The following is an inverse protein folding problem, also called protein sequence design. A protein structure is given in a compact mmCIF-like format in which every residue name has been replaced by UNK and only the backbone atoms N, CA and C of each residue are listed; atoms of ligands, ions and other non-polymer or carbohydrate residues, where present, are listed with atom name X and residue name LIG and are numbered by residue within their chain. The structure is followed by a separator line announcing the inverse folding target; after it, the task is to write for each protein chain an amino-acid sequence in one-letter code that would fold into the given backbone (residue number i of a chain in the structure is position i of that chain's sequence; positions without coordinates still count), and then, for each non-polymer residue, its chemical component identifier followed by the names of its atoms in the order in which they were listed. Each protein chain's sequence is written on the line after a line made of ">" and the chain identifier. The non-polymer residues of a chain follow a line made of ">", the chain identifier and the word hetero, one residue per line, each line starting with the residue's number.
data_IF_625033009165
#
_entry.id   IF_625033009165
#
_cell.length_a   1.000
_cell.length_b   1.000
_cell.length_c   1.000
_cell.angle_alpha   90.00
_cell.angle_beta   90.00
_cell.angle_gamma   90.00
#
_symmetry.space_group_name_H-M   'P 1'
#
loop_
_entity.id
_entity.type
_entity.pdbx_description
1 polymer ?
#
# COMPACT_ATOMS: atom_id res chain seq x y z
N UNK A 1 -37.88 -8.80 12.96
CA UNK A 1 -38.46 -7.55 12.69
C UNK A 1 -39.76 -8.31 13.62
N UNK A 2 -40.56 -7.26 14.50
CA UNK A 2 -41.91 -7.75 15.17
C UNK A 2 -42.76 -6.62 14.23
N UNK A 3 -44.42 -6.99 14.70
CA UNK A 3 -45.39 -6.77 14.15
C UNK A 3 -46.20 -4.98 14.49
N UNK A 4 -45.41 -5.03 15.98
CA UNK A 4 -45.23 -3.67 16.54
C UNK A 4 -43.73 -2.78 15.94
N UNK A 5 -43.39 -2.87 15.08
CA UNK A 5 -42.38 -2.11 14.22
C UNK A 5 -41.07 -2.14 15.13
N UNK A 6 -40.48 -3.05 16.05
CA UNK A 6 -39.08 -3.21 16.17
C UNK A 6 -38.34 -4.19 15.34
N UNK A 7 -37.21 -3.50 15.46
CA UNK A 7 -36.38 -4.74 15.00
C UNK A 7 -34.94 -4.74 16.02
N UNK A 8 -34.55 -5.89 15.95
CA UNK A 8 -34.25 -6.71 17.15
C UNK A 8 -33.06 -6.93 16.13
N UNK A 9 -31.59 -6.89 16.87
CA UNK A 9 -30.60 -7.45 16.15
C UNK A 9 -29.59 -7.74 17.61
N UNK A 10 -29.28 -9.26 17.75
CA UNK A 10 -28.25 -9.69 18.53
C UNK A 10 -27.72 -10.76 18.09
N UNK A 11 -26.15 -11.21 18.79
CA UNK A 11 -25.21 -12.46 18.41
C UNK A 11 -26.14 -13.71 18.07
N UNK A 12 -27.01 -13.79 18.96
CA UNK A 12 -27.59 -15.13 18.96
C UNK A 12 -29.49 -14.86 19.08
N UNK A 13 -29.78 -15.93 18.55
CA UNK A 13 -31.17 -16.24 18.72
C UNK A 13 -31.60 -16.58 20.43
N UNK A 14 -32.57 -16.22 20.65
CA UNK A 14 -33.16 -15.85 21.90
C UNK A 14 -32.54 -14.60 23.01
N UNK A 15 -31.89 -14.23 22.99
CA UNK A 15 -30.91 -13.06 23.61
C UNK A 15 -32.11 -12.22 24.48
N UNK A 16 -33.23 -12.08 23.51
CA UNK A 16 -34.18 -11.71 24.03
C UNK A 16 -35.29 -12.30 23.67
N UNK A 17 -36.34 -12.20 24.91
CA UNK A 17 -37.54 -13.03 24.73
C UNK A 17 -38.88 -12.51 23.96
N UNK A 18 -38.90 -12.88 22.50
CA UNK A 18 -39.50 -12.42 21.71
C UNK A 18 -40.71 -13.43 21.72
N UNK A 19 -42.15 -12.87 21.62
CA UNK A 19 -43.37 -14.21 21.42
C UNK A 19 -43.23 -14.42 20.37
N UNK A 20 -43.24 -15.89 19.91
CA UNK A 20 -43.39 -15.76 18.39
C UNK A 20 -44.61 -15.77 17.56
N UNK A 21 -45.42 -15.14 18.12
CA UNK A 21 -46.84 -14.21 17.22
C UNK A 21 -46.27 -12.77 17.25
N UNK A 22 -45.50 -12.46 17.39
CA UNK A 22 -45.23 -10.86 17.28
C UNK A 22 -43.87 -10.65 15.78
N UNK A 23 -43.13 -11.74 16.10
CA UNK A 23 -42.76 -12.29 14.71
C UNK A 23 -42.73 -12.39 13.09
N UNK A 24 -42.76 -11.36 12.32
CA UNK A 24 -43.10 -10.67 11.31
C UNK A 24 -41.53 -11.34 10.20
N UNK A 25 -40.30 -10.99 10.99
CA UNK A 25 -39.25 -11.34 10.14
C UNK A 25 -38.35 -11.60 10.71
N UNK A 26 -37.39 -13.23 10.42
CA UNK A 26 -35.87 -13.23 11.44
C UNK A 26 -35.41 -13.58 9.72
N UNK A 27 -33.91 -12.97 10.39
CA UNK A 27 -33.21 -13.72 8.97
C UNK A 27 -31.68 -13.78 10.30
N UNK A 28 -30.74 -13.83 9.16
CA UNK A 28 -29.03 -13.53 9.63
C UNK A 28 -28.01 -12.44 8.92
N UNK A 29 -27.45 -11.91 9.18
CA UNK A 29 -26.61 -10.97 8.65
C UNK A 29 -25.61 -12.14 8.39
N UNK A 30 -25.38 -12.07 6.85
CA UNK A 30 -24.38 -12.88 6.26
C UNK A 30 -22.99 -12.01 6.18
N UNK A 31 -22.22 -12.66 6.13
CA UNK A 31 -20.74 -11.90 6.02
C UNK A 31 -20.70 -11.24 4.30
N UNK A 32 -19.94 -10.09 4.71
CA UNK A 32 -19.82 -9.02 3.52
C UNK A 32 -21.21 -8.86 3.47
N UNK A 33 -21.96 -8.62 3.79
CA UNK A 33 -23.71 -8.21 3.55
C UNK A 33 -23.71 -7.09 4.49
N UNK A 34 -24.86 -6.25 4.17
CA UNK A 34 -24.84 -4.98 4.95
C UNK A 34 -26.92 -5.09 4.93
N UNK A 35 -26.48 -4.06 6.05
CA UNK A 35 -28.13 -4.10 6.86
C UNK A 35 -27.83 -2.39 6.91
N UNK A 36 -28.70 -1.87 6.57
CA UNK A 36 -29.37 -0.15 6.75
C UNK A 36 -30.52 0.20 7.14
N UNK A 37 -30.58 1.32 9.02
CA UNK A 37 -31.93 0.53 8.96
C UNK A 37 -32.10 2.26 9.58
N UNK A 38 -33.40 3.15 8.50
CA UNK A 38 -33.27 4.80 8.68
C UNK A 38 -34.56 4.72 9.97
N UNK A 39 -34.22 4.53 11.06
CA UNK A 39 -35.33 4.71 12.10
C UNK A 39 -36.40 6.36 12.21
N UNK A 40 -35.67 6.74 11.47
CA UNK A 40 -36.71 7.98 11.20
C UNK A 40 -37.99 7.81 9.92
N UNK A 41 -37.56 7.17 9.29
CA UNK A 41 -38.44 6.63 8.15
C UNK A 41 -39.17 5.48 8.21
N UNK A 42 -38.32 4.44 9.14
CA UNK A 42 -38.96 3.13 9.25
C UNK A 42 -38.22 2.27 7.97
N UNK A 43 -37.59 2.83 7.19
CA UNK A 43 -37.23 1.71 5.94
C UNK A 43 -35.83 1.40 6.31
N UNK A 44 -36.03 -0.06 6.29
CA UNK A 44 -35.06 -1.10 6.22
C UNK A 44 -34.37 -1.39 4.42
N UNK A 45 -33.14 -0.74 4.42
CA UNK A 45 -32.29 -1.13 3.18
C UNK A 45 -31.73 -2.69 2.77
N UNK A 46 -31.39 -3.76 2.61
CA UNK A 46 -31.03 -4.80 2.27
C UNK A 46 -29.37 -4.31 1.22
N UNK A 47 -28.72 -5.44 1.48
CA UNK A 47 -26.94 -4.75 0.93
C UNK A 47 -27.36 -4.75 -0.40
N UNK A 48 -27.99 -5.46 -1.15
CA UNK A 48 -27.89 -5.16 -2.41
C UNK A 48 -28.72 -4.07 -3.05
N UNK A 49 -29.59 -3.59 -2.22
CA UNK A 49 -30.44 -2.16 -2.76
C UNK A 49 -29.40 -1.06 -2.04
N UNK A 50 -28.79 -0.69 -1.24
CA UNK A 50 -27.74 -0.12 -0.18
C UNK A 50 -26.87 -0.51 -1.22
N UNK A 51 -26.48 -1.72 -1.67
CA UNK A 51 -24.62 -1.33 -3.07
C UNK A 51 -25.16 -0.63 -4.19
N UNK A 52 -26.38 -0.66 -4.74
CA UNK A 52 -26.73 -0.21 -5.68
C UNK A 52 -26.76 1.00 -5.65
N UNK A 53 -27.40 1.62 -4.33
CA UNK A 53 -27.73 3.08 -4.62
C UNK A 53 -26.14 3.81 -4.46
N UNK A 54 -25.52 3.13 -3.47
CA UNK A 54 -23.88 4.06 -3.00
C UNK A 54 -23.43 4.13 -4.44
N UNK A 55 -23.15 3.01 -5.26
CA UNK A 55 -22.68 2.47 -6.76
C UNK A 55 -23.28 3.60 -7.46
N UNK A 56 -24.35 4.04 -7.47
CA UNK A 56 -24.96 4.66 -8.62
C UNK A 56 -25.17 6.43 -7.75
N UNK A 57 -24.65 6.78 -6.95
CA UNK A 57 -24.77 7.93 -6.19
C UNK A 57 -23.91 8.79 -6.95
N UNK A 58 -22.47 8.51 -7.47
CA UNK A 58 -21.65 9.03 -8.51
C UNK A 58 -21.11 8.45 -9.96
N UNK A 59 -20.64 8.82 -11.10
CA UNK A 59 -20.28 8.37 -12.17
C UNK A 59 -18.37 8.40 -11.50
N UNK A 60 -18.71 7.10 -10.64
CA UNK A 60 -17.28 6.72 -10.25
C UNK A 60 -16.35 5.85 -11.25
N UNK A 61 -16.68 5.31 -12.20
CA UNK A 61 -16.12 4.56 -13.72
C UNK A 61 -15.74 5.70 -14.54
N UNK A 62 -16.24 6.82 -14.65
CA UNK A 62 -16.07 7.87 -15.62
C UNK A 62 -14.45 8.63 -14.94
N UNK A 63 -14.66 8.70 -13.31
CA UNK A 63 -13.82 9.60 -12.42
C UNK A 63 -12.47 8.93 -12.66
N UNK A 64 -12.57 7.94 -12.67
CA UNK A 64 -11.37 6.40 -12.82
C UNK A 64 -11.08 6.71 -14.28
N UNK A 65 -11.56 6.47 -14.96
CA UNK A 65 -11.04 6.77 -16.44
C UNK A 65 -10.75 7.92 -16.86
N UNK A 66 -10.83 9.20 -16.24
CA UNK A 66 -10.57 10.51 -16.68
C UNK A 66 -8.77 10.79 -15.74
N UNK A 67 -9.51 10.26 -14.28
CA UNK A 67 -8.30 10.83 -13.54
C UNK A 67 -7.11 9.76 -12.79
N UNK A 68 -7.45 8.41 -12.74
CA UNK A 68 -6.54 7.56 -12.92
C UNK A 68 -5.52 7.26 -13.58
N UNK A 69 -4.35 8.15 -13.19
CA UNK A 69 -2.97 7.18 -14.29
C UNK A 69 -2.65 5.94 -13.83
N UNK A 70 -2.65 4.96 -14.77
CA UNK A 70 -2.07 3.83 -15.32
C UNK A 70 0.08 4.17 -15.20
N UNK A 71 0.93 3.91 -14.08
CA UNK A 71 2.39 3.92 -14.73
C UNK A 71 2.82 3.48 -15.81
N UNK A 72 1.66 2.26 -16.73
CA UNK A 72 2.52 1.68 -18.28
C UNK A 72 1.86 2.56 -19.12
N UNK A 73 1.03 3.68 -19.23
CA UNK A 73 0.96 4.55 -19.96
C UNK A 73 2.04 6.13 -20.09
N UNK A 74 2.24 6.34 -18.80
CA UNK A 74 3.40 7.16 -18.80
C UNK A 74 4.56 6.80 -20.08
N UNK A 75 4.58 7.85 -21.16
CA UNK A 75 5.55 7.99 -22.19
C UNK A 75 7.14 7.78 -21.69
N UNK A 76 7.84 6.81 -22.08
CA UNK A 76 9.12 6.73 -21.37
C UNK A 76 9.89 8.06 -22.01
N UNK A 77 10.74 9.06 -20.63
CA UNK A 77 11.17 10.02 -20.84
C UNK A 77 12.32 9.75 -21.92
N UNK A 78 12.94 10.62 -22.52
CA UNK A 78 14.54 10.69 -23.94
C UNK A 78 15.35 10.93 -22.89
N UNK A 79 16.11 9.95 -21.77
CA UNK A 79 16.58 10.00 -20.85
C UNK A 79 17.45 8.61 -21.14
N UNK A 80 18.95 8.98 -21.05
CA UNK A 80 19.78 7.41 -20.94
C UNK A 80 19.75 6.40 -19.38
N UNK A 81 19.35 5.84 -19.69
CA UNK A 81 19.47 4.82 -18.47
C UNK A 81 21.30 4.77 -17.70
N UNK A 82 21.50 5.22 -16.48
CA UNK A 82 22.80 5.22 -15.99
C UNK A 82 23.21 3.26 -16.45
N UNK A 83 24.40 3.48 -16.53
CA UNK A 83 25.20 1.71 -17.09
C UNK A 83 26.40 1.96 -15.86
N UNK A 84 26.26 1.06 -15.23
CA UNK A 84 27.45 0.91 -14.06
C UNK A 84 28.11 -0.31 -14.46
N UNK A 85 29.55 0.23 -14.47
CA UNK A 85 30.71 -0.79 -14.46
C UNK A 85 30.60 -1.99 -13.62
N UNK A 86 31.35 -3.04 -14.06
CA UNK A 86 31.59 -3.95 -12.72
C UNK A 86 32.48 -3.64 -11.68
N UNK A 87 32.88 -2.67 -11.14
CA UNK A 87 33.54 -2.47 -9.71
C UNK A 87 32.44 -1.29 -9.43
N UNK A 88 31.97 -0.25 -10.49
CA UNK A 88 30.38 0.67 -9.91
C UNK A 88 29.48 -0.41 -9.22
N UNK A 89 29.31 -1.44 -9.43
CA UNK A 89 27.96 -2.29 -9.41
C UNK A 89 28.43 -3.05 -8.30
N UNK A 90 29.57 -3.26 -7.90
CA UNK A 90 30.32 -3.90 -6.92
C UNK A 90 30.31 -3.12 -5.46
N UNK A 91 30.63 -1.71 -6.04
CA UNK A 91 30.22 -0.66 -4.53
C UNK A 91 29.63 -0.08 -4.11
N UNK A 92 28.23 -0.42 -5.14
CA UNK A 92 26.72 0.13 -4.76
C UNK A 92 26.03 -1.16 -4.41
N UNK A 93 26.63 -2.60 -4.35
CA UNK A 93 26.02 -3.37 -3.83
C UNK A 93 26.71 -3.51 -2.18
N UNK A 94 27.57 -2.55 -1.88
CA UNK A 94 28.18 -3.22 -0.45
C UNK A 94 27.22 -1.21 -0.22
N UNK A 95 28.07 -0.51 -0.68
CA UNK A 95 26.63 0.61 -0.06
C UNK A 95 25.34 0.44 0.06
N UNK A 96 24.65 -0.55 -0.62
CA UNK A 96 22.83 -1.22 -0.03
C UNK A 96 23.00 -1.71 0.58
N UNK A 97 24.23 -2.49 1.14
CA UNK A 97 24.21 -3.56 2.47
C UNK A 97 23.82 -5.28 1.50
N UNK A 98 23.98 -5.31 0.08
CA UNK A 98 23.62 -6.58 -0.58
C UNK A 98 25.09 -7.64 -0.11
N UNK A 99 24.98 -8.58 0.39
CA UNK A 99 26.08 -9.58 0.36
C UNK A 99 26.08 -10.45 -1.05
N UNK A 100 27.19 -11.11 -0.75
CA UNK A 100 27.49 -12.03 -1.96
C UNK A 100 26.09 -13.26 -1.81
N UNK A 101 25.49 -13.90 -0.90
CA UNK A 101 24.50 -14.75 -0.44
C UNK A 101 23.43 -14.18 -1.15
N UNK A 102 23.18 -12.89 -0.56
CA UNK A 102 21.35 -12.78 -1.15
C UNK A 102 21.53 -12.54 -2.93
N UNK A 103 22.87 -12.24 -3.46
CA UNK A 103 23.09 -11.85 -4.36
C UNK A 103 22.83 -12.85 -5.75
N UNK A 104 23.88 -13.84 -5.17
CA UNK A 104 23.65 -15.27 -5.99
C UNK A 104 22.43 -16.52 -5.44
N UNK A 105 22.52 -16.57 -4.39
CA UNK A 105 21.36 -17.46 -3.92
C UNK A 105 19.67 -16.90 -3.82
N UNK A 106 19.14 -15.53 -4.02
CA UNK A 106 18.53 -15.28 -3.47
C UNK A 106 17.65 -14.10 -5.29
N UNK A 107 18.49 -13.35 -5.43
CA UNK A 107 18.22 -12.40 -6.84
C UNK A 107 18.79 -12.69 -8.19
N UNK A 108 19.95 -13.76 -7.77
CA UNK A 108 20.37 -14.32 -9.27
C UNK A 108 19.09 -15.53 -9.62
N UNK A 109 18.98 -16.36 -8.67
CA UNK A 109 17.90 -17.40 -9.08
C UNK A 109 16.44 -16.47 -9.13
N UNK A 110 15.68 -15.34 -9.33
CA UNK A 110 14.50 -14.86 -9.26
C UNK A 110 14.39 -14.43 -10.94
N UNK A 111 15.86 -14.28 -11.02
CA UNK A 111 16.33 -12.97 -12.31
C UNK A 111 16.09 -14.04 -13.06
N UNK A 112 16.76 -15.05 -13.03
CA UNK A 112 16.44 -16.34 -14.30
C UNK A 112 15.73 -17.12 -14.27
N UNK A 113 14.92 -17.55 -13.37
CA UNK A 113 13.67 -18.85 -13.23
C UNK A 113 12.33 -17.67 -12.74
N UNK A 114 12.31 -16.29 -12.87
CA UNK A 114 11.11 -15.77 -12.74
C UNK A 114 10.02 -16.15 -11.20
N UNK A 115 10.70 -16.67 -10.58
CA UNK A 115 10.47 -17.60 -9.39
C UNK A 115 11.32 -17.16 -8.32
N UNK A 116 10.42 -16.97 -6.84
CA UNK A 116 11.41 -16.73 -5.67
C UNK A 116 11.43 -18.11 -5.01
N UNK A 117 13.11 -18.03 -4.95
CA UNK A 117 13.54 -19.50 -4.68
C UNK A 117 13.72 -20.12 -2.66
N UNK A 118 13.71 -20.86 -2.69
CA UNK A 118 13.25 -21.89 -1.72
C UNK A 118 14.49 -20.73 -0.82
N UNK A 119 14.07 -20.35 0.20
CA UNK A 119 15.17 -20.08 1.39
C UNK A 119 13.98 -19.90 3.16
N UNK A 120 14.62 -19.82 4.02
CA UNK A 120 15.06 -19.73 5.19
C UNK A 120 14.33 -18.35 5.59
N UNK A 121 13.23 -18.76 6.17
CA UNK A 121 12.73 -17.50 6.89
C UNK A 121 13.32 -17.00 8.37
N UNK A 122 13.45 -15.65 8.38
CA UNK A 122 14.35 -14.88 9.11
C UNK A 122 15.92 -14.87 9.21
N UNK A 123 16.84 -13.88 10.00
CA UNK A 123 17.63 -14.16 10.39
C UNK A 123 18.27 -14.29 12.15
N UNK A 124 18.62 -15.44 12.61
CA UNK A 124 19.04 -15.61 13.70
C UNK A 124 20.52 -14.87 14.43
N UNK A 125 21.08 -14.72 12.98
CA UNK A 125 22.67 -14.98 13.11
C UNK A 125 22.81 -13.73 13.88
N UNK A 126 24.05 -14.03 14.97
CA UNK A 126 24.54 -12.80 16.22
C UNK A 126 25.18 -11.84 15.30
N UNK A 127 24.85 -10.70 15.70
CA UNK A 127 25.29 -9.39 15.18
C UNK A 127 26.84 -9.16 15.62
N UNK A 128 27.92 -9.32 14.83
CA UNK A 128 29.08 -9.20 15.31
C UNK A 128 29.28 -7.92 15.77
N UNK A 129 29.37 -7.79 16.66
CA UNK A 129 29.38 -6.34 17.87
C UNK A 129 31.20 -5.84 17.97
N UNK A 130 31.48 -6.48 17.60
CA UNK A 130 33.22 -6.10 17.38
C UNK A 130 33.80 -5.93 15.85
N UNK A 131 32.49 -5.97 14.79
CA UNK A 131 33.25 -5.36 13.98
C UNK A 131 32.72 -4.04 13.61
N UNK A 132 33.77 -3.76 12.75
CA UNK A 132 33.44 -2.06 12.53
C UNK A 132 32.47 -1.90 11.10
N UNK A 133 32.55 -3.14 10.34
CA UNK A 133 31.74 -3.24 9.47
C UNK A 133 30.28 -2.18 9.77
N UNK A 134 29.55 -1.54 9.34
CA UNK A 134 28.18 -1.03 8.73
C UNK A 134 27.18 -2.42 8.46
N UNK A 135 26.13 -2.22 9.14
CA UNK A 135 25.19 -3.37 8.81
C UNK A 135 23.53 -2.59 8.97
N UNK A 136 23.03 -2.67 8.15
CA UNK A 136 21.62 -2.07 7.47
C UNK A 136 20.67 -1.95 9.35
N UNK A 137 20.04 -0.70 9.38
CA UNK A 137 19.62 -0.67 10.81
C UNK A 137 18.37 -2.18 11.01
N UNK A 138 17.73 -2.42 9.55
CA UNK A 138 16.94 -3.87 9.79
C UNK A 138 17.30 -4.81 10.92
N UNK A 139 18.48 -4.75 10.37
CA UNK A 139 19.22 -6.16 11.00
C UNK A 139 19.89 -6.41 12.68
N UNK A 140 19.50 -4.99 13.39
CA UNK A 140 19.41 -4.64 14.73
C UNK A 140 18.06 -5.15 15.41
N UNK A 141 16.79 -5.50 14.40
CA UNK A 141 15.84 -5.65 15.29
C UNK A 141 15.38 -7.02 14.86
N UNK A 142 15.02 -8.24 16.00
CA UNK A 142 14.65 -9.15 15.83
C UNK A 142 13.15 -9.65 16.36
N UNK A 143 12.55 -10.39 15.87
CA UNK A 143 11.17 -11.19 16.61
C UNK A 143 11.50 -11.86 17.30
N UNK A 144 10.59 -11.57 18.45
CA UNK A 144 10.90 -12.61 20.02
C UNK A 144 9.42 -13.32 19.73
N UNK A 145 8.54 -13.08 19.02
CA UNK A 145 7.44 -13.86 18.45
C UNK A 145 7.18 -15.36 17.61
N UNK A 146 6.55 -16.41 17.79
CA UNK A 146 6.64 -17.14 16.65
C UNK A 146 5.38 -16.58 15.94
N UNK A 147 5.43 -16.82 14.50
CA UNK A 147 4.37 -16.48 13.30
C UNK A 147 4.25 -17.77 12.38
N UNK A 148 2.79 -18.25 12.16
CA UNK A 148 2.15 -18.92 11.41
C UNK A 148 3.23 -18.73 9.98
N UNK A 149 3.87 -19.75 9.60
CA UNK A 149 4.99 -19.52 7.66
C UNK A 149 3.58 -19.89 7.28
N UNK A 150 2.44 -19.79 7.25
CA UNK A 150 1.78 -20.11 6.49
C UNK A 150 -0.24 -19.90 6.93
N UNK A 151 -0.39 -18.57 6.40
CA UNK A 151 -1.77 -18.13 7.10
C UNK A 151 -2.49 -18.91 6.63
N UNK A 152 -4.03 -18.80 7.41
CA UNK A 152 -4.86 -19.74 6.33
C UNK A 152 -5.69 -18.46 6.00
N UNK A 153 -5.08 -18.49 4.95
CA UNK A 153 -6.01 -17.43 3.55
C UNK A 153 -7.00 -18.67 2.47
N UNK A 154 -8.05 -18.39 2.36
CA UNK A 154 -8.71 -19.03 1.03
C UNK A 154 -8.41 -18.92 -0.13
N UNK A 155 -8.70 -18.90 -1.80
CA UNK A 155 -8.02 -18.91 -2.74
C UNK A 155 -8.30 -17.69 -3.03
N UNK A 156 -9.55 -17.56 -2.68
CA UNK A 156 -10.18 -15.57 -3.34
C UNK A 156 -10.00 -14.79 -2.26
N UNK A 157 -9.50 -14.80 -1.08
CA UNK A 157 -9.12 -14.07 -0.33
C UNK A 157 -7.27 -13.35 -0.80
N UNK A 158 -7.19 -14.88 -1.05
CA UNK A 158 -5.41 -14.25 -1.23
C UNK A 158 -5.19 -13.67 -2.60
N UNK A 159 -6.07 -13.15 -3.42
CA UNK A 159 -5.91 -12.56 -4.51
C UNK A 159 -6.05 -11.03 -3.77
N UNK A 160 -6.50 -10.74 -2.75
CA UNK A 160 -6.87 -9.06 -2.23
C UNK A 160 -5.67 -9.00 -1.09
N UNK A 161 -5.65 -10.20 -0.60
CA UNK A 161 -4.08 -9.93 0.34
C UNK A 161 -2.61 -9.78 -0.06
N UNK A 162 -2.54 -10.29 -1.15
CA UNK A 162 -1.30 -10.26 -1.85
C UNK A 162 -1.38 -9.41 -3.12
N UNK A 163 -2.29 -8.54 -3.19
CA UNK A 163 -1.76 -7.66 -4.22
C UNK A 163 -1.09 -6.55 -3.97
N UNK A 164 -0.17 -6.68 -5.13
CA UNK A 164 1.08 -5.58 -4.62
C UNK A 164 0.71 -3.99 -5.53
N UNK A 165 -0.31 -4.07 -5.92
CA UNK A 165 -0.52 -2.51 -6.84
C UNK A 165 -0.72 -1.70 -5.47
N UNK A 166 -0.05 -0.56 -5.92
CA UNK A 166 0.28 0.56 -4.96
C UNK A 166 -0.17 1.83 -5.73
N UNK A 167 -1.26 2.78 -4.92
CA UNK A 167 -1.56 4.30 -5.23
C UNK A 167 -0.13 4.70 -5.31
N UNK A 168 -0.13 6.04 -5.92
CA UNK A 168 1.06 6.77 -5.46
C UNK A 168 0.40 8.42 -5.44
N UNK A 169 0.58 9.48 -5.07
CA UNK A 169 0.03 10.79 -4.62
C UNK A 169 -1.01 11.09 -3.78
N UNK A 170 -1.72 12.00 -3.55
CA UNK A 170 -2.53 12.77 -2.44
C UNK A 170 -3.96 11.85 -2.54
N UNK A 171 -4.16 11.25 -1.54
CA UNK A 171 -5.52 11.16 -1.02
C UNK A 171 -7.08 11.99 -0.93
N UNK A 172 -6.80 12.98 -1.33
CA UNK A 172 -7.31 13.90 -1.18
C UNK A 172 -8.20 14.26 0.24
N UNK A 173 -9.15 14.71 0.03
CA UNK A 173 -10.35 14.23 1.75
C UNK A 173 -11.01 13.44 1.34
N UNK A 174 -10.58 11.98 2.50
CA UNK A 174 -11.72 10.96 2.95
C UNK A 174 -13.10 11.05 2.87
N UNK A 175 -13.41 12.26 3.36
CA UNK A 175 -14.74 12.95 4.01
C UNK A 175 -15.56 13.05 2.63
N UNK A 176 -14.95 13.25 1.67
CA UNK A 176 -15.63 13.98 0.14
C UNK A 176 -15.25 12.99 -1.01
N UNK A 177 -16.74 12.58 -1.76
CA UNK A 177 -16.57 11.98 -2.55
C UNK A 177 -16.59 12.56 -4.06
N UNK A 178 -15.40 12.90 -4.40
CA UNK A 178 -15.24 13.83 -5.61
C UNK A 178 -14.15 13.00 -6.30
N UNK A 179 -14.26 13.85 -7.92
CA UNK A 179 -13.19 13.22 -8.80
C UNK A 179 -12.00 13.20 -8.54
N UNK A 180 -11.11 14.33 -7.89
CA UNK A 180 -10.14 14.60 -7.90
C UNK A 180 -9.51 13.72 -6.85
N UNK A 181 -9.96 13.48 -5.95
CA UNK A 181 -9.90 12.01 -5.07
C UNK A 181 -9.16 10.68 -5.95
N UNK A 182 -9.73 10.78 -6.92
CA UNK A 182 -9.05 9.36 -8.16
C UNK A 182 -8.12 9.60 -8.74
N UNK A 183 -7.51 11.17 -8.64
CA UNK A 183 -5.86 11.39 -9.14
C UNK A 183 -5.02 11.10 -8.47
N UNK A 184 -4.91 9.32 -8.63
CA UNK A 184 -3.42 9.31 -8.17
C UNK A 184 -2.56 8.31 -9.45
N UNK A 185 -1.37 7.90 -9.25
CA UNK A 185 -0.74 6.76 -9.85
C UNK A 185 -0.89 5.52 -9.46
N UNK A 186 -1.28 4.42 -10.24
CA UNK A 186 -1.68 3.15 -9.79
C UNK A 186 -0.08 2.62 -10.30
N UNK A 187 0.47 2.03 -9.68
CA UNK A 187 1.68 0.86 -9.93
C UNK A 187 1.12 -0.17 -9.50
N UNK A 188 1.18 -1.46 -10.66
CA UNK A 188 0.89 -2.77 -9.83
C UNK A 188 2.06 -3.35 -9.31
N UNK A 189 3.25 -3.22 -9.06
CA UNK A 189 4.39 -3.63 -8.75
C UNK A 189 5.23 -2.86 -7.96
N UNK A 190 5.12 -2.69 -6.47
CA UNK A 190 6.37 -1.57 -6.04
C UNK A 190 8.12 -1.48 -6.45
N UNK A 191 8.45 -2.40 -6.67
CA UNK A 191 9.31 -2.97 -7.41
C UNK A 191 9.88 -2.07 -8.87
N UNK A 192 10.48 -1.16 -8.69
CA UNK A 192 10.43 -0.33 -10.01
C UNK A 192 11.37 -0.52 -10.71
N UNK A 193 11.67 -0.09 -12.09
CA UNK A 193 12.53 -0.53 -12.59
C UNK A 193 13.29 0.67 -13.04
N UNK A 194 14.57 1.18 -13.55
CA UNK A 194 15.26 2.39 -13.49
C UNK A 194 14.17 3.66 -14.34
N UNK A 195 13.81 2.78 -15.67
CA UNK A 195 12.97 3.05 -16.46
C UNK A 195 11.32 3.95 -15.78
N UNK A 196 10.99 2.98 -14.82
CA UNK A 196 9.60 3.28 -14.14
C UNK A 196 10.00 4.61 -13.07
N UNK A 197 10.95 4.15 -12.56
CA UNK A 197 11.59 5.30 -11.67
C UNK A 197 11.60 6.91 -12.32
N UNK A 198 12.19 6.89 -13.64
CA UNK A 198 12.56 7.89 -14.73
C UNK A 198 10.61 8.69 -14.95
N UNK A 199 9.72 7.83 -15.63
CA UNK A 199 8.45 8.06 -15.53
C UNK A 199 8.11 8.41 -14.46
N UNK A 200 7.77 8.52 -13.25
CA UNK A 200 7.68 8.95 -12.27
C UNK A 200 8.33 10.59 -11.35
N UNK A 201 9.76 10.05 -12.19
CA UNK A 201 10.65 11.65 -11.76
C UNK A 201 10.20 12.52 -12.72
N UNK A 202 9.34 12.26 -14.15
CA UNK A 202 9.23 13.35 -14.95
C UNK A 202 7.41 13.72 -14.49
N UNK A 203 6.84 13.29 -13.92
CA UNK A 203 5.45 13.97 -13.40
C UNK A 203 5.34 15.14 -12.99
N UNK A 204 5.05 16.36 -13.90
CA UNK A 204 4.78 17.47 -13.34
C UNK A 204 3.02 17.98 -14.00
N UNK A 205 1.78 17.01 -13.27
CA UNK A 205 0.55 17.41 -13.45
C UNK A 205 -0.29 17.90 -12.21
N UNK A 206 -0.83 19.05 -12.90
CA UNK A 206 -2.01 19.52 -11.35
C UNK A 206 -2.61 18.31 -10.97
N UNK A 207 -2.21 18.38 -9.52
CA UNK A 207 -2.39 17.46 -8.46
C UNK A 207 -1.53 15.64 -8.76
N UNK A 208 -0.67 15.97 -9.51
CA UNK A 208 0.08 15.04 -9.56
C UNK A 208 1.68 15.26 -10.17
N UNK A 209 2.34 15.14 -8.95
CA UNK A 209 3.83 16.39 -9.23
C UNK A 209 4.51 15.46 -8.34
N UNK A 210 6.27 14.85 -9.11
CA UNK A 210 7.33 14.50 -8.21
C UNK A 210 7.92 15.00 -7.78
N UNK A 211 8.35 15.05 -6.91
CA UNK A 211 10.04 15.77 -6.38
C UNK A 211 10.71 14.78 -5.91
N UNK A 212 11.98 14.65 -6.52
CA UNK A 212 13.50 14.27 -6.00
C UNK A 212 14.35 14.71 -4.52
N UNK A 213 14.25 14.30 -3.84
CA UNK A 213 14.96 14.85 -2.38
C UNK A 213 16.12 13.88 -2.03
N UNK A 214 17.28 14.78 -2.03
CA UNK A 214 18.43 13.99 -1.80
C UNK A 214 18.67 13.21 -0.69
N UNK A 215 19.14 12.14 -0.11
CA UNK A 215 19.37 11.74 0.92
C UNK A 215 21.19 11.83 1.33
N UNK A 216 22.30 12.10 0.36
CA UNK A 216 23.47 12.59 0.65
C UNK A 216 23.42 13.86 1.92
N UNK A 217 24.63 13.58 2.41
CA UNK A 217 25.07 14.33 2.87
C UNK A 217 26.52 14.52 3.61
N UNK A 218 27.25 15.38 3.92
CA UNK A 218 28.65 15.72 4.37
C UNK A 218 29.07 14.74 5.26
N UNK A 219 30.44 14.13 5.32
CA UNK A 219 31.01 13.37 6.12
C UNK A 219 31.37 14.04 7.71
N UNK A 220 31.34 14.92 7.57
CA UNK A 220 31.60 15.77 9.09
C UNK A 220 30.17 16.47 9.53
N UNK A 221 28.89 16.21 8.86
CA UNK A 221 28.04 16.50 9.18
C UNK A 221 27.37 15.44 10.61
N UNK A 222 26.24 15.64 11.55
CA UNK A 222 25.76 14.96 12.00
C UNK A 222 24.45 14.27 11.41
N UNK A 223 24.52 13.05 11.60
CA UNK A 223 23.34 12.48 10.93
C UNK A 223 21.73 13.32 11.60
N UNK A 224 21.95 13.79 13.01
CA UNK A 224 20.57 14.12 13.03
C UNK A 224 20.15 15.83 12.26
N UNK A 225 21.17 16.33 12.24
CA UNK A 225 21.61 17.74 11.49
C UNK A 225 21.33 17.71 10.03
N UNK A 226 21.40 16.08 9.97
CA UNK A 226 21.35 16.15 8.21
C UNK A 226 19.57 15.52 7.67
N UNK A 227 19.07 14.48 8.89
CA UNK A 227 17.68 14.85 9.14
C UNK A 227 16.79 15.64 8.96
N UNK A 228 16.98 16.83 9.82
CA UNK A 228 16.52 18.09 10.21
C UNK A 228 16.39 19.18 8.91
N UNK A 229 17.91 18.53 7.96
CA UNK A 229 17.57 19.20 6.55
C UNK A 229 17.08 18.44 5.50
N UNK A 230 16.61 17.07 5.75
CA UNK A 230 16.08 16.35 4.59
C UNK A 230 14.55 16.55 4.68
N UNK A 231 14.06 16.72 6.02
CA UNK A 231 12.47 17.02 6.85
C UNK A 231 12.51 18.53 6.30
N UNK A 232 13.58 19.52 6.17
CA UNK A 232 12.91 20.72 5.81
C UNK A 232 12.58 20.96 4.40
N UNK A 233 13.43 20.11 3.47
CA UNK A 233 13.67 19.61 1.93
C UNK A 233 12.54 19.36 1.78
N UNK A 234 11.74 18.29 2.39
CA UNK A 234 10.58 17.60 2.15
C UNK A 234 9.24 18.28 2.42
N UNK A 235 9.32 19.04 3.32
CA UNK A 235 8.39 20.11 3.51
C UNK A 235 8.26 21.25 2.58
N UNK A 236 9.68 22.06 2.30
CA UNK A 236 9.59 22.67 1.33
C UNK A 236 8.86 21.91 -0.77
N UNK A 237 9.45 21.07 -0.62
CA UNK A 237 8.89 20.07 -1.95
C UNK A 237 7.72 20.12 -1.41
N UNK A 238 6.72 19.85 -0.66
CA UNK A 238 5.11 19.66 -0.10
C UNK A 238 4.67 21.12 -0.63
N UNK A 239 5.10 22.00 -0.14
CA UNK A 239 4.40 23.56 0.06
C UNK A 239 4.60 23.83 -1.49
N UNK A 240 5.48 23.36 -2.63
CA UNK A 240 5.74 23.62 -3.64
C UNK A 240 4.77 22.58 -5.01
N UNK A 241 4.00 21.93 -3.63
CA UNK A 241 3.05 21.30 -4.61
C UNK A 241 3.50 20.06 -5.05
N UNK A 242 4.73 19.43 -4.59
CA UNK A 242 4.76 17.77 -4.89
C UNK A 242 3.87 16.91 -3.56
N UNK A 243 3.53 15.86 -4.31
CA UNK A 243 2.31 14.78 -3.70
C UNK A 243 3.06 13.31 -3.67
N UNK A 244 4.33 13.24 -4.65
CA UNK A 244 5.32 12.19 -4.38
C UNK A 244 6.46 12.82 -4.57
N UNK A 245 7.31 12.01 -3.52
CA UNK A 245 8.64 12.59 -2.57
C UNK A 245 9.31 11.64 -3.09
N UNK A 246 10.58 11.43 -4.14
CA UNK A 246 11.58 10.16 -4.05
C UNK A 246 13.12 10.56 -3.43
N UNK A 247 12.85 10.09 -2.55
CA UNK A 247 14.04 9.95 -1.74
C UNK A 247 15.26 9.42 -2.68
N UNK A 248 16.02 10.39 -2.63
CA UNK A 248 17.58 9.24 -3.45
C UNK A 248 18.95 10.31 -3.16
#
# INVERSE_FOLDING_TARGET
>A
VTNDGYLILASEVGALPVPPERIVRKSRLQPGKMLLVDTRTGTVLEDRELKHRYAAEHPYGEWLDQELLQLADIPIPNRKVPEYTALERSRLYKIFGYTYDEIHSAILPMAKNGAEPTASMGADIPLAVLSEKHQPLFYYFKQIFAQVTNPPIDALREANVTDTTVYAGSDGNLLSDCAENCRVLQINNPVLTSRDLMKIEGLHMPGLQAKKVSLLYYKNASLALALDRLFVACDKAYYAGANILILS
#
